data_IF_903030039350
#
_entry.id   IF_903030039350
#
_cell.length_a   1.000
_cell.length_b   1.000
_cell.length_c   1.000
_cell.angle_alpha   90.00
_cell.angle_beta   90.00
_cell.angle_gamma   90.00
#
_symmetry.space_group_name_H-M   'P 1'
#
loop_
_entity.id
_entity.type
_entity.pdbx_description
1 polymer ?
#
# COMPACT_ATOMS: atom_id res chain seq x y z
N UNK A 1 -14.81 5.03 -25.87
CA UNK A 1 -14.54 5.45 -24.85
C UNK A 1 -13.10 6.01 -24.68
N UNK A 2 -12.88 7.36 -24.46
CA UNK A 2 -11.46 7.36 -24.26
C UNK A 2 -11.39 6.93 -22.60
N UNK A 3 -10.59 6.38 -22.48
CA UNK A 3 -10.05 6.27 -20.81
C UNK A 3 -9.34 7.68 -20.35
N UNK A 4 -9.81 7.83 -19.16
CA UNK A 4 -9.07 9.36 -18.49
C UNK A 4 -8.15 8.28 -18.26
N UNK A 5 -6.93 9.42 -18.95
CA UNK A 5 -5.61 9.19 -18.35
C UNK A 5 -5.06 8.82 -16.69
N UNK A 6 -5.69 8.19 -15.80
CA UNK A 6 -5.18 8.58 -14.64
C UNK A 6 -3.80 8.29 -14.32
N UNK A 7 -3.81 10.02 -13.76
CA UNK A 7 -2.33 10.33 -13.71
C UNK A 7 -1.92 9.44 -11.96
N UNK A 8 -1.05 8.61 -12.35
CA UNK A 8 -0.54 7.44 -11.72
C UNK A 8 0.73 8.30 -10.81
N UNK A 9 0.05 8.79 -9.48
CA UNK A 9 0.87 9.28 -8.46
C UNK A 9 1.56 7.57 -8.21
N UNK A 10 2.92 7.70 -7.96
CA UNK A 10 3.73 6.37 -7.80
C UNK A 10 4.08 6.46 -6.17
N UNK A 11 3.61 7.24 -5.51
CA UNK A 11 4.10 7.66 -4.15
C UNK A 11 2.91 7.15 -3.31
N UNK A 12 2.83 5.69 -2.49
CA UNK A 12 2.06 4.99 -1.34
C UNK A 12 2.87 5.09 -0.25
N UNK A 13 2.00 4.98 1.01
CA UNK A 13 2.62 5.10 2.00
C UNK A 13 3.05 3.84 2.56
N UNK A 14 4.30 3.54 3.26
CA UNK A 14 4.71 2.36 3.55
C UNK A 14 4.60 2.12 5.11
N UNK A 15 3.93 1.24 5.85
CA UNK A 15 3.59 0.66 6.92
C UNK A 15 4.01 -0.07 6.95
N UNK A 16 4.70 -0.16 8.39
CA UNK A 16 4.18 -1.82 8.98
C UNK A 16 2.72 -1.99 10.21
N UNK A 17 2.23 -3.25 10.33
CA UNK A 17 1.10 -3.56 10.78
C UNK A 17 2.15 -3.60 12.77
N UNK A 18 2.86 -4.51 12.47
CA UNK A 18 3.63 -4.64 13.82
C UNK A 18 5.20 -3.76 13.91
N UNK A 19 5.19 -2.33 14.09
CA UNK A 19 6.17 -1.66 14.35
C UNK A 19 7.59 -2.13 15.11
N UNK A 20 6.83 -2.35 16.25
CA UNK A 20 7.39 -3.19 17.05
C UNK A 20 8.35 -4.48 16.97
N UNK A 21 7.66 -5.17 16.01
CA UNK A 21 8.88 -6.16 15.26
C UNK A 21 9.79 -5.76 14.38
N UNK A 22 10.12 -4.93 14.32
CA UNK A 22 10.91 -4.14 13.15
C UNK A 22 12.66 -4.09 14.14
N UNK A 23 13.61 -4.57 13.17
CA UNK A 23 14.83 -4.14 13.57
C UNK A 23 14.94 -2.41 13.72
N UNK A 24 16.16 -1.90 14.32
CA UNK A 24 16.40 -0.46 13.98
C UNK A 24 16.65 -0.34 12.42
N UNK A 25 17.22 -0.73 11.50
CA UNK A 25 17.46 -0.91 10.06
C UNK A 25 16.27 -0.84 9.64
N UNK A 26 15.26 -1.83 9.74
CA UNK A 26 14.33 -1.71 9.16
C UNK A 26 13.78 -0.82 9.71
N UNK A 27 13.69 -0.04 10.33
CA UNK A 27 12.56 0.77 10.64
C UNK A 27 13.35 2.43 10.20
N UNK A 28 14.38 2.60 10.03
CA UNK A 28 15.16 3.60 9.69
C UNK A 28 14.73 3.45 7.91
N UNK A 29 14.73 2.04 7.14
CA UNK A 29 14.53 1.83 6.04
C UNK A 29 13.09 2.15 5.76
N UNK A 30 11.90 2.27 6.29
CA UNK A 30 10.86 2.36 6.11
C UNK A 30 10.38 4.02 6.35
N UNK A 31 10.89 4.51 7.14
CA UNK A 31 10.74 6.09 7.46
C UNK A 31 11.57 6.55 6.14
N UNK A 32 12.60 6.18 5.68
CA UNK A 32 13.48 6.88 4.59
C UNK A 32 12.80 6.42 3.50
N UNK A 33 11.77 5.38 3.14
CA UNK A 33 10.82 5.31 2.26
C UNK A 33 9.80 6.15 2.17
N UNK A 34 9.63 6.39 3.42
CA UNK A 34 8.36 7.44 3.42
C UNK A 34 8.64 9.16 2.71
N UNK A 35 9.60 9.41 3.50
CA UNK A 35 10.57 10.56 3.41
C UNK A 35 11.03 10.54 1.60
N UNK A 36 11.33 9.74 0.91
CA UNK A 36 11.88 9.47 -0.14
C UNK A 36 10.65 10.00 -1.40
N UNK A 37 9.28 9.06 -0.91
CA UNK A 37 8.30 9.30 -1.41
C UNK A 37 7.43 10.84 -1.08
N UNK A 38 7.79 11.41 -0.24
CA UNK A 38 7.49 12.47 -0.22
C UNK A 38 8.71 14.13 -1.08
N UNK A 39 9.75 13.98 -0.83
CA UNK A 39 10.49 13.98 -1.85
C UNK A 39 10.67 14.52 -2.80
N UNK A 40 9.91 12.93 -3.52
CA UNK A 40 9.75 13.20 -4.81
C UNK A 40 8.28 13.85 -5.16
N UNK A 41 7.46 13.64 -4.49
CA UNK A 41 6.37 14.12 -4.61
C UNK A 41 6.06 15.57 -4.31
N UNK A 42 6.71 16.62 -4.03
CA UNK A 42 7.23 17.64 -3.61
C UNK A 42 8.62 18.50 -4.98
N UNK A 43 8.87 17.43 -6.08
CA UNK A 43 9.60 17.45 -7.40
C UNK A 43 10.80 18.12 -6.59
N UNK A 44 11.20 17.67 -4.63
CA UNK A 44 12.98 17.91 -4.28
C UNK A 44 13.48 16.89 -4.80
N UNK A 45 14.53 17.31 -5.78
CA UNK A 45 15.00 16.29 -6.53
C UNK A 45 16.51 16.17 -6.19
N UNK A 46 16.98 17.16 -5.30
CA UNK A 46 18.32 17.15 -4.10
C UNK A 46 17.99 16.57 -2.92
N UNK A 47 17.00 16.66 -2.59
CA UNK A 47 16.88 15.71 -1.58
C UNK A 47 15.98 14.62 -1.51
N UNK A 48 15.45 14.07 -2.82
CA UNK A 48 15.18 12.80 -2.71
C UNK A 48 16.71 11.88 -3.39
N UNK A 49 17.45 12.29 -4.07
CA UNK A 49 18.97 12.29 -4.61
C UNK A 49 19.72 11.49 -3.04
N UNK A 50 19.52 12.35 -2.02
CA UNK A 50 20.41 12.51 -0.67
C UNK A 50 19.73 11.39 -0.13
N UNK A 51 18.38 11.54 0.10
CA UNK A 51 17.49 10.05 0.70
C UNK A 51 17.98 8.61 -0.03
N UNK A 52 17.79 9.03 -1.27
CA UNK A 52 18.40 7.54 -1.65
C UNK A 52 19.79 6.90 -1.39
N UNK A 53 20.57 7.99 -1.57
CA UNK A 53 22.19 7.65 -1.19
C UNK A 53 22.06 6.99 -0.04
N UNK A 54 21.34 7.94 1.39
CA UNK A 54 21.28 7.36 2.42
C UNK A 54 21.28 5.90 2.71
N UNK A 55 19.51 5.43 2.01
CA UNK A 55 18.68 4.49 2.04
C UNK A 55 19.50 2.99 1.46
N UNK A 56 19.99 3.36 0.28
CA UNK A 56 21.18 2.48 -0.21
C UNK A 56 21.90 2.12 0.55
N UNK A 57 22.91 2.83 1.35
CA UNK A 57 24.11 2.39 2.29
C UNK A 57 23.43 1.57 3.80
N UNK A 58 22.13 1.69 3.70
CA UNK A 58 21.00 1.28 4.84
C UNK A 58 21.04 -0.28 4.42
N UNK A 59 20.73 -0.43 3.37
CA UNK A 59 20.43 -1.79 2.46
C UNK A 59 21.44 -2.68 2.40
N UNK A 60 23.05 -2.18 2.09
CA UNK A 60 24.56 -2.29 2.24
C UNK A 60 24.68 -2.83 3.61
N UNK A 61 24.17 -2.09 4.75
CA UNK A 61 24.60 -2.58 6.39
C UNK A 61 23.43 -3.58 6.59
N UNK A 62 22.56 -3.48 5.98
CA UNK A 62 21.29 -4.87 6.59
C UNK A 62 21.87 -5.71 5.90
N UNK A 63 22.47 -5.95 4.81
CA UNK A 63 23.01 -6.88 4.22
C UNK A 63 24.09 -7.59 5.08
N UNK A 64 25.15 -7.00 5.60
CA UNK A 64 26.34 -7.25 5.79
C UNK A 64 25.81 -7.82 7.46
N UNK A 65 25.00 -6.92 7.71
CA UNK A 65 24.53 -7.76 8.97
C UNK A 65 23.35 -9.23 9.26
N UNK A 66 23.92 -9.13 8.33
CA UNK A 66 22.06 -10.31 7.80
C UNK A 66 21.22 -10.40 8.20
N UNK A 67 20.85 -9.51 7.70
CA UNK A 67 19.38 -8.90 8.24
C UNK A 67 19.00 -8.20 9.59
N UNK A 68 20.01 -8.21 10.64
CA UNK A 68 20.22 -8.09 11.72
C UNK A 68 19.83 -9.39 12.51
N UNK A 69 19.90 -10.30 11.96
CA UNK A 69 19.94 -11.35 12.81
C UNK A 69 17.82 -11.74 12.55
N UNK A 70 17.30 -11.03 11.67
CA UNK A 70 15.88 -11.54 11.03
C UNK A 70 15.79 -13.10 10.71
N UNK A 71 15.06 -13.83 11.56
CA UNK A 71 14.52 -15.23 11.96
C UNK A 71 14.53 -15.81 9.97
N UNK A 72 14.48 -15.11 8.70
CA UNK A 72 14.45 -15.59 7.81
C UNK A 72 14.95 -14.42 7.02
N UNK A 73 16.19 -14.26 7.02
CA UNK A 73 17.30 -13.18 5.71
C UNK A 73 17.08 -13.49 4.76
N UNK A 74 16.86 -14.47 4.18
CA UNK A 74 16.85 -14.42 2.46
C UNK A 74 15.58 -13.50 2.29
N UNK A 75 14.79 -13.98 2.84
CA UNK A 75 13.19 -13.60 2.23
C UNK A 75 13.55 -11.73 2.96
N UNK A 76 13.92 -11.19 4.10
CA UNK A 76 13.70 -10.12 4.54
C UNK A 76 14.83 -9.31 3.57
N UNK A 77 16.03 -9.48 3.51
CA UNK A 77 16.85 -8.84 2.31
C UNK A 77 16.39 -8.35 1.34
N UNK A 78 15.67 -8.93 0.34
CA UNK A 78 15.11 -9.32 -0.87
C UNK A 78 13.84 -8.25 -0.69
N UNK A 79 12.68 -8.80 0.45
CA UNK A 79 12.01 -7.76 0.42
C UNK A 79 12.23 -5.89 0.84
N UNK A 80 13.02 -5.81 1.83
CA UNK A 80 13.84 -4.48 2.15
C UNK A 80 14.43 -3.85 0.80
N UNK A 81 15.47 -4.95 0.16
CA UNK A 81 15.53 -4.37 -1.14
C UNK A 81 14.72 -3.48 -2.05
N UNK A 82 13.71 -4.73 -2.69
CA UNK A 82 12.33 -4.91 -3.21
C UNK A 82 11.60 -2.97 -3.00
N UNK A 83 11.74 -2.67 -1.09
CA UNK A 83 10.66 -1.28 -0.75
C UNK A 83 11.63 -0.06 -1.48
N UNK A 84 13.01 -0.21 -1.18
CA UNK A 84 13.54 1.02 -1.45
C UNK A 84 13.72 0.87 -2.78
N UNK A 85 14.00 -0.16 -3.81
CA UNK A 85 13.90 0.39 -5.12
C UNK A 85 12.57 0.73 -5.61
N UNK A 86 11.53 0.32 -5.12
CA UNK A 86 10.07 0.81 -5.53
C UNK A 86 9.90 2.43 -4.40
N UNK A 87 10.54 2.65 -3.81
CA UNK A 87 10.28 4.02 -3.39
C UNK A 87 11.31 4.87 -3.96
N UNK A 88 12.51 4.35 -4.94
CA UNK A 88 12.90 5.09 -5.78
C UNK A 88 12.48 5.64 -7.00
N UNK A 89 11.61 4.71 -7.08
CA UNK A 89 11.08 4.81 -8.92
C UNK A 89 11.25 3.85 -9.53
N UNK A 90 12.48 2.44 -9.02
CA UNK A 90 12.65 2.03 -9.77
C UNK A 90 12.16 0.74 -9.91
N UNK A 91 10.99 0.68 -10.37
CA UNK A 91 9.71 -0.44 -10.03
C UNK A 91 10.08 -2.21 -11.00
N UNK A 92 11.13 -1.63 -12.02
CA UNK A 92 10.97 -3.52 -12.45
C UNK A 92 12.22 -3.74 -11.81
N UNK A 93 13.41 -2.78 -11.33
CA UNK A 93 14.02 -3.49 -10.00
C UNK A 93 13.40 -3.74 -8.40
N UNK A 94 12.20 -2.74 -8.61
CA UNK A 94 11.36 -3.44 -7.27
C UNK A 94 10.49 -4.66 -7.80
N UNK A 95 10.48 -5.20 -9.29
CA UNK A 95 9.59 -6.69 -9.21
C UNK A 95 10.26 -7.88 -9.15
N UNK A 96 12.04 -7.41 -9.58
CA UNK A 96 13.03 -7.99 -9.66
C UNK A 96 12.97 -8.85 -7.88
N UNK A 97 13.15 -8.02 -7.27
CA UNK A 97 13.87 -8.36 -6.05
C UNK A 97 12.20 -8.93 -4.91
N UNK A 98 11.31 -8.67 -4.96
CA UNK A 98 10.44 -9.25 -4.87
C UNK A 98 10.02 -10.72 -5.33
N UNK A 99 10.17 -11.18 -6.50
CA UNK A 99 10.49 -12.23 -7.30
C UNK A 99 11.26 -13.40 -6.69
N UNK A 100 12.22 -12.52 -6.39
CA UNK A 100 13.45 -12.98 -5.57
C UNK A 100 13.63 -13.73 -4.07
N UNK A 101 12.46 -12.53 -3.34
CA UNK A 101 11.78 -13.22 -2.14
C UNK A 101 11.13 -14.00 -2.31
N UNK A 102 10.11 -14.48 -2.64
CA UNK A 102 9.20 -15.02 -2.93
C UNK A 102 9.08 -16.28 -2.44
N UNK A 103 10.09 -17.32 -3.32
CA UNK A 103 10.70 -18.61 -2.98
C UNK A 103 10.78 -18.44 -1.23
N UNK A 104 11.42 -17.87 -0.54
CA UNK A 104 11.61 -17.74 0.92
C UNK A 104 10.38 -17.63 1.29
N UNK A 105 9.16 -17.10 1.04
CA UNK A 105 8.30 -16.65 2.00
C UNK A 105 7.71 -18.26 2.58
N UNK A 106 8.13 -18.55 3.52
CA UNK A 106 7.96 -19.72 4.20
C UNK A 106 6.58 -19.65 5.17
N UNK A 107 5.83 -18.35 5.36
CA UNK A 107 5.20 -18.40 6.34
C UNK A 107 3.88 -17.97 5.36
N UNK A 108 2.54 -17.85 5.94
CA UNK A 108 0.93 -17.64 5.17
C UNK A 108 1.40 -16.01 5.26
N UNK A 109 2.00 -15.45 6.25
CA UNK A 109 1.71 -14.15 6.50
C UNK A 109 2.87 -13.26 5.19
N UNK A 110 4.34 -14.61 5.29
CA UNK A 110 5.03 -13.83 4.34
C UNK A 110 5.02 -13.99 2.78
N UNK A 111 4.07 -14.80 2.91
CA UNK A 111 3.17 -15.37 0.69
C UNK A 111 2.55 -14.06 0.83
N UNK A 112 1.11 -13.62 1.73
CA UNK A 112 0.91 -12.43 1.96
C UNK A 112 1.34 -11.34 1.32
N UNK A 113 2.15 -11.24 2.09
CA UNK A 113 2.83 -9.78 1.89
C UNK A 113 3.87 -9.41 0.62
N UNK A 114 4.51 -10.90 0.46
CA UNK A 114 5.14 -10.92 -1.21
C UNK A 114 4.37 -11.16 -2.12
N UNK A 115 3.30 -11.26 -2.11
CA UNK A 115 2.26 -11.16 -3.22
C UNK A 115 1.23 -10.18 -3.46
N UNK A 116 0.91 -9.88 -2.70
CA UNK A 116 -0.07 -7.93 -2.38
C UNK A 116 1.38 -6.88 -2.57
N UNK A 117 2.54 -7.37 -2.09
CA UNK A 117 3.89 -6.18 -2.89
C UNK A 117 3.95 -6.51 -4.39
N UNK A 118 3.77 -7.80 -5.11
CA UNK A 118 4.35 -7.96 -6.20
C UNK A 118 3.26 -7.06 -6.84
N UNK A 119 2.01 -7.97 -6.62
CA UNK A 119 0.73 -7.19 -7.11
C UNK A 119 0.38 -5.48 -7.20
N UNK A 120 1.04 -4.94 -5.99
CA UNK A 120 1.24 -3.16 -6.20
C UNK A 120 2.43 -2.74 -6.35
N UNK A 121 3.79 -3.14 -7.08
CA UNK A 121 4.48 -3.15 -7.92
C UNK A 121 4.20 -3.10 -9.38
N UNK A 122 3.55 -4.23 -9.62
CA UNK A 122 3.04 -4.35 -10.65
C UNK A 122 2.15 -3.14 -11.38
N UNK A 123 1.13 -2.78 -10.62
CA UNK A 123 0.04 -1.80 -10.97
C UNK A 123 1.03 -0.24 -11.46
N UNK A 124 2.43 -0.24 -9.95
CA UNK A 124 3.12 0.90 -10.35
C UNK A 124 3.56 0.88 -11.69
N UNK A 125 3.85 -0.22 -11.89
CA UNK A 125 4.89 -0.11 -13.27
C UNK A 125 3.56 -0.50 -14.93
N UNK A 126 2.86 -0.44 -14.46
CA UNK A 126 1.47 -0.12 -15.29
C UNK A 126 1.62 -1.82 -16.39
N UNK A 127 2.02 -2.73 -15.45
CA UNK A 127 1.83 -3.89 -15.55
C UNK A 127 0.14 -4.50 -15.21
N UNK A 128 -0.75 -4.13 -15.43
CA UNK A 128 -2.11 -4.52 -15.36
C UNK A 128 -2.48 -5.88 -14.96
N UNK A 129 -2.35 -6.53 -16.06
CA UNK A 129 -2.73 -7.79 -16.32
C UNK A 129 -1.87 -8.91 -15.54
N UNK A 130 -0.83 -8.48 -15.38
CA UNK A 130 0.12 -9.36 -14.21
C UNK A 130 0.11 -9.05 -13.03
N UNK A 131 -0.17 -7.45 -12.07
CA UNK A 131 -1.01 -7.42 -11.37
C UNK A 131 -1.65 -8.34 -10.60
N UNK A 132 -3.15 -8.36 -11.63
CA UNK A 132 -4.21 -9.54 -11.44
C UNK A 132 -3.93 -10.89 -10.93
N UNK A 133 -3.15 -11.24 -11.79
CA UNK A 133 -2.29 -12.64 -11.28
C UNK A 133 -1.98 -12.54 -10.03
N UNK A 134 -1.19 -11.56 -9.69
CA UNK A 134 -0.58 -11.76 -8.58
C UNK A 134 -1.48 -11.51 -7.04
N UNK A 135 -2.12 -10.72 -7.43
CA UNK A 135 -3.12 -10.04 -6.29
C UNK A 135 -4.29 -12.13 -6.21
N UNK A 136 -4.72 -12.02 -7.52
CA UNK A 136 -5.40 -13.47 -7.21
C UNK A 136 -4.57 -14.84 -6.31
N UNK A 137 -3.29 -14.90 -6.36
CA UNK A 137 -2.67 -15.50 -5.23
C UNK A 137 -2.57 -15.17 -4.02
N UNK A 138 -2.46 -13.74 -3.91
CA UNK A 138 -2.21 -13.11 -2.70
C UNK A 138 -3.79 -13.64 -2.08
N UNK A 139 -4.89 -13.41 -2.75
CA UNK A 139 -6.16 -13.50 -2.11
C UNK A 139 -6.45 -14.84 -2.01
N UNK A 140 -5.95 -15.78 -2.08
CA UNK A 140 -5.88 -17.48 -1.87
C UNK A 140 -5.38 -17.55 -0.72
N UNK A 141 -4.18 -16.65 -0.12
CA UNK A 141 -3.43 -16.96 0.91
C UNK A 141 -4.35 -16.12 2.32
N UNK A 142 -4.78 -15.36 1.74
CA UNK A 142 -5.13 -14.30 2.87
C UNK A 142 -6.76 -13.56 2.11
N UNK A 143 -8.07 -14.05 1.84
CA UNK A 143 -8.87 -13.81 1.70
C UNK A 143 -9.74 -12.41 1.89
N UNK A 144 -9.54 -12.33 3.29
CA UNK A 144 -10.59 -11.50 3.73
C UNK A 144 -9.43 -10.01 4.24
N UNK A 145 -8.24 -9.65 3.81
CA UNK A 145 -7.06 -9.09 4.40
C UNK A 145 -7.50 -7.77 3.18
N UNK A 146 -7.75 -6.57 4.34
CA UNK A 146 -8.55 -5.36 3.29
C UNK A 146 -7.12 -5.16 2.53
N UNK A 147 -5.31 -4.63 2.90
CA UNK A 147 -4.57 -4.49 1.60
C UNK A 147 -4.43 -5.14 0.58
N UNK A 148 -5.08 -6.56 0.62
CA UNK A 148 -5.25 -7.28 -0.70
C UNK A 148 -6.25 -7.25 -1.41
N UNK A 149 -7.74 -7.10 -0.67
CA UNK A 149 -8.19 -6.56 -1.44
C UNK A 149 -8.94 -5.29 -2.21
N UNK A 150 -7.74 -4.18 -1.38
CA UNK A 150 -7.81 -2.94 -1.95
C UNK A 150 -6.37 -2.54 -3.19
N UNK A 151 -5.36 -3.63 -2.81
CA UNK A 151 -4.40 -3.94 -3.91
C UNK A 151 -5.30 -4.21 -4.99
N UNK A 152 -6.01 -5.38 -5.13
CA UNK A 152 -7.33 -6.09 -6.36
C UNK A 152 -8.17 -5.52 -6.64
N UNK A 153 -8.57 -4.65 -6.14
CA UNK A 153 -9.68 -3.40 -6.52
C UNK A 153 -8.74 -2.61 -7.17
N UNK A 154 -7.86 -2.33 -7.23
CA UNK A 154 -6.59 -1.20 -8.32
C UNK A 154 -6.53 -2.15 -9.33
N UNK A 155 -5.83 -3.29 -9.24
CA UNK A 155 -5.37 -4.19 -10.07
C UNK A 155 -6.63 -4.37 -11.37
N UNK A 156 -7.81 -5.04 -10.95
CA UNK A 156 -8.89 -5.48 -11.68
C UNK A 156 -9.59 -3.79 -12.47
N UNK A 157 -9.82 -2.55 -12.00
CA UNK A 157 -10.44 -1.55 -12.18
C UNK A 157 -9.07 -0.82 -13.49
N UNK A 158 -7.67 -0.98 -12.97
CA UNK A 158 -6.73 -0.96 -14.33
C UNK A 158 -6.75 -2.03 -14.96
N UNK A 159 -6.74 -3.10 -15.33
CA UNK A 159 -6.85 -3.92 -16.56
C UNK A 159 -8.39 -3.93 -16.97
N UNK A 160 -9.31 -3.28 -16.49
CA UNK A 160 -10.84 -2.98 -17.36
C UNK A 160 -11.55 -4.17 -16.40
N UNK A 161 -11.07 -4.85 -15.81
CA UNK A 161 -12.48 -5.58 -14.81
C UNK A 161 -12.92 -4.80 -13.89
N UNK A 162 -13.90 -3.79 -14.11
CA UNK A 162 -14.41 -3.29 -13.26
C UNK A 162 -15.70 -3.37 -12.64
N UNK A 163 -16.37 -4.37 -13.44
CA UNK A 163 -17.80 -5.01 -12.20
C UNK A 163 -17.10 -6.24 -11.31
N UNK A 164 -15.85 -6.74 -11.29
CA UNK A 164 -15.30 -8.00 -10.65
C UNK A 164 -14.29 -6.43 -9.57
N UNK A 165 -13.93 -5.78 -9.83
CA UNK A 165 -13.37 -4.59 -8.86
C UNK A 165 -14.32 -3.69 -7.70
N UNK A 166 -15.40 -3.99 -8.49
CA UNK A 166 -16.78 -3.32 -7.65
C UNK A 166 -17.41 -4.34 -6.87
N UNK A 167 -17.46 -5.68 -7.38
CA UNK A 167 -17.88 -6.49 -6.33
C UNK A 167 -16.61 -6.81 -5.18
N UNK A 168 -15.62 -6.21 -5.21
CA UNK A 168 -14.61 -6.80 -4.10
C UNK A 168 -14.89 -5.20 -3.50
N UNK A 169 -15.53 -4.62 -3.33
CA UNK A 169 -15.56 -2.94 -3.18
C UNK A 169 -17.14 -3.72 -2.17
N UNK A 170 -17.97 -4.38 -2.83
CA UNK A 170 -19.43 -4.51 -2.21
C UNK A 170 -19.24 -5.79 -0.93
N UNK A 171 -18.22 -6.66 -1.39
CA UNK A 171 -17.91 -7.08 0.13
C UNK A 171 -16.68 -6.64 1.56
N UNK A 172 -16.10 -5.07 0.90
CA UNK A 172 -15.81 -4.55 1.90
C UNK A 172 -17.19 -3.07 2.70
N UNK A 173 -18.13 -3.84 1.81
CA UNK A 173 -19.20 -2.69 2.69
C UNK A 173 -20.37 -3.62 3.59
N UNK A 174 -19.52 -5.13 3.36
CA UNK A 174 -20.52 -5.72 3.96
C UNK A 174 -19.71 -6.22 5.88
N UNK A 175 -18.42 -5.67 5.74
CA UNK A 175 -17.45 -5.83 7.09
C UNK A 175 -17.56 -4.34 7.96
N UNK A 176 -18.57 -3.94 8.28
CA UNK A 176 -19.15 -2.91 8.81
C UNK A 176 -17.79 -2.87 10.13
N UNK A 177 -17.20 -3.87 10.75
CA UNK A 177 -15.88 -3.46 11.90
C UNK A 177 -15.12 -2.78 11.11
N UNK A 178 -14.77 -2.42 9.70
CA UNK A 178 -14.04 -2.04 8.90
C UNK A 178 -13.72 -0.62 8.74
N UNK A 179 -15.01 0.31 9.16
CA UNK A 179 -15.66 1.66 9.15
C UNK A 179 -15.82 1.98 10.24
N UNK A 180 -14.33 2.05 10.85
CA UNK A 180 -13.97 2.53 12.26
C UNK A 180 -12.57 3.19 12.08
N UNK A 181 -12.37 4.23 12.61
CA UNK A 181 -11.58 5.29 12.94
C UNK A 181 -10.14 4.48 12.83
N UNK A 182 -8.64 4.95 12.41
CA UNK A 182 -8.16 4.15 12.53
C UNK A 182 -8.03 2.61 12.18
N UNK A 183 -9.09 1.84 11.34
CA UNK A 183 -8.83 0.82 10.55
C UNK A 183 -8.08 1.48 9.33
N UNK A 184 -7.84 0.07 8.95
CA UNK A 184 -6.56 -0.41 8.37
C UNK A 184 -7.58 0.23 6.29
N UNK A 185 -8.77 -0.03 6.49
CA UNK A 185 -9.49 0.30 5.36
C UNK A 185 -9.56 2.07 5.29
N UNK A 186 -10.02 2.26 6.78
CA UNK A 186 -10.18 4.31 6.37
C UNK A 186 -9.04 4.62 6.42
N UNK A 187 -7.44 4.25 6.44
CA UNK A 187 -6.34 4.46 6.33
C UNK A 187 -5.74 4.68 5.41
N UNK A 188 -6.19 3.88 4.21
CA UNK A 188 -6.68 3.53 2.48
C UNK A 188 -7.40 4.52 1.82
N UNK A 189 -8.15 4.70 2.51
CA UNK A 189 -9.46 6.27 2.22
C UNK A 189 -9.09 7.19 2.28
N UNK A 190 -8.16 7.52 2.82
CA UNK A 190 -7.43 8.97 3.80
C UNK A 190 -6.42 9.16 3.00
N UNK A 191 -5.37 8.28 2.40
CA UNK A 191 -4.22 8.21 2.00
C UNK A 191 -3.94 7.84 0.68
N UNK A 192 -4.79 7.26 0.01
CA UNK A 192 -4.77 6.74 -1.38
C UNK A 192 -5.40 7.02 -2.42
N UNK A 193 -4.60 8.00 -3.06
CA UNK A 193 -5.29 9.04 -4.17
C UNK A 193 -5.85 8.27 -5.19
N UNK A 194 -5.61 6.72 -5.48
CA UNK A 194 -5.89 6.00 -6.71
C UNK A 194 -7.31 5.68 -6.44
N UNK A 195 -7.77 5.52 -5.35
CA UNK A 195 -8.90 5.10 -5.06
C UNK A 195 -10.34 6.06 -5.01
N UNK A 196 -9.34 6.95 -4.62
CA UNK A 196 -10.42 8.33 -5.05
C UNK A 196 -10.69 8.43 -6.13
N UNK A 197 -10.04 8.69 -7.30
CA UNK A 197 -10.29 8.24 -8.90
C UNK A 197 -11.24 7.45 -9.37
N UNK A 198 -10.81 6.01 -8.89
CA UNK A 198 -11.59 5.16 -9.18
C UNK A 198 -13.43 5.28 -8.58
N UNK A 199 -13.22 5.85 -7.40
CA UNK A 199 -14.61 6.18 -7.31
C UNK A 199 -15.46 6.89 -7.84
N UNK A 200 -14.63 7.21 -8.81
CA UNK A 200 -15.60 7.71 -10.04
C UNK A 200 -16.39 6.82 -10.64
N UNK A 201 -15.69 5.52 -11.23
CA UNK A 201 -16.02 4.42 -11.86
C UNK A 201 -16.84 3.36 -10.91
N UNK A 202 -16.46 3.35 -9.70
CA UNK A 202 -16.94 1.97 -8.62
C UNK A 202 -18.02 2.70 -7.77
N UNK A 203 -19.08 2.58 -8.25
CA UNK A 203 -20.07 2.94 -7.16
C UNK A 203 -20.30 2.23 -5.47
N UNK A 204 -19.78 0.94 -5.54
CA UNK A 204 -19.52 0.61 -4.21
C UNK A 204 -18.39 1.41 -3.31
N UNK A 205 -17.17 1.43 -4.55
CA UNK A 205 -16.11 2.44 -3.76
C UNK A 205 -16.71 3.92 -3.26
N UNK A 206 -17.50 4.70 -4.26
CA UNK A 206 -17.92 5.79 -3.60
C UNK A 206 -19.11 5.58 -2.27
N UNK A 207 -19.96 4.62 -2.28
CA UNK A 207 -20.29 4.48 -1.19
C UNK A 207 -19.29 3.82 0.14
N UNK A 208 -18.67 3.70 0.12
CA UNK A 208 -17.28 3.33 1.03
C UNK A 208 -16.95 4.45 1.64
N UNK A 209 -16.82 5.68 0.56
CA UNK A 209 -16.51 6.73 0.61
C UNK A 209 -17.00 7.90 1.76
N UNK A 210 -18.49 7.76 1.17
CA UNK A 210 -19.52 8.29 1.57
C UNK A 210 -19.87 7.99 3.02
N UNK A 211 -19.69 6.58 3.47
CA UNK A 211 -19.70 5.96 4.60
C UNK A 211 -18.42 6.14 5.66
N UNK A 212 -17.36 6.45 5.20
CA UNK A 212 -16.69 7.20 6.20
C UNK A 212 -16.53 9.05 6.23
N UNK A 213 -17.10 9.31 4.77
CA UNK A 213 -17.15 11.28 5.68
C UNK A 213 -18.52 11.28 6.27
N UNK A 214 -19.00 9.99 6.57
CA UNK A 214 -19.99 10.19 7.73
C UNK A 214 -19.54 10.47 8.83
N UNK A 215 -18.92 9.20 8.92
CA UNK A 215 -17.94 8.87 10.29
C UNK A 215 -17.69 9.73 10.71
N UNK A 216 -16.73 11.19 9.59
CA UNK A 216 -15.66 12.06 9.82
C UNK A 216 -16.51 13.07 10.51
N UNK A 217 -17.42 13.33 9.67
CA UNK A 217 -18.22 14.72 9.42
C UNK A 217 -19.27 14.71 11.10
N UNK A 218 -19.42 13.40 11.40
CA UNK A 218 -20.43 13.20 12.78
C UNK A 218 -19.49 13.83 14.45
N UNK A 219 -18.36 13.82 14.04
CA UNK A 219 -16.87 14.22 14.72
C UNK A 219 -17.01 15.91 15.21
N UNK A 220 -17.43 16.77 13.88
CA UNK A 220 -17.10 18.29 14.19
C UNK A 220 -18.55 18.99 14.25
N UNK A 221 -19.74 17.80 14.36
CA UNK A 221 -21.29 18.28 14.48
C UNK A 221 -21.45 18.01 15.76
N UNK A 222 -21.14 18.26 16.79
CA UNK A 222 -21.56 17.49 17.85
C UNK A 222 -21.22 18.66 19.31
N UNK A 223 -20.18 19.51 19.26
CA UNK A 223 -19.42 20.24 19.50
C UNK A 223 -20.07 22.21 19.78
N UNK A 224 -21.64 22.35 19.85
CA UNK A 224 -21.93 23.05 19.63
C UNK A 224 -23.24 23.61 20.11
N UNK A 225 -24.04 22.80 21.81
CA UNK A 225 -24.84 23.87 22.10
C UNK A 225 -24.27 22.77 23.92
N UNK A 226 -24.12 24.03 24.40
CA UNK A 226 -24.36 24.38 26.10
C UNK A 226 -23.84 25.58 26.35
N UNK A 227 -25.12 25.99 26.74
CA UNK A 227 -24.90 27.36 27.66
C UNK A 227 -25.57 28.43 27.44
N UNK A 228 -26.78 28.61 27.36
CA UNK A 228 -27.06 30.11 27.67
C UNK A 228 -28.95 29.59 27.69
N UNK A 229 -29.21 29.52 29.26
CA UNK A 229 -30.34 29.64 29.68
C UNK A 229 -30.31 29.84 31.40
N UNK A 230 -30.99 31.10 31.57
CA UNK A 230 -30.85 31.33 32.57
C UNK A 230 -31.73 31.36 34.16
#
# INVERSE_FOLDING_TARGET
>A
MAAASMTLNDTTLVTSPAPGDMSPIEAAIMDGCNALHHARGEDDLQEAARIRRELFKLLDRYDQTDAEGHPNPAWARANQRALVHSAAGELEAAVKFEIAALPYADTPRRKEISLGNLADRCIRAGRFEEAVEWFMLAQEVAPDRVPILLTGIQALCLAGFSAEANDLCESLLDMPGLMQENSELTAYLDYEARLHEMARELPALAELYKRWNKVKGGRFGTGGSAGSGN
#
